data_IF_749207315702
#
_entry.id   IF_749207315702
#
_cell.length_a   1.000
_cell.length_b   1.000
_cell.length_c   1.000
_cell.angle_alpha   90.00
_cell.angle_beta   90.00
_cell.angle_gamma   90.00
#
_symmetry.space_group_name_H-M   'P 1'
#
loop_
_entity.id
_entity.type
_entity.pdbx_description
1 polymer ?
#
# COMPACT_ATOMS: atom_id res chain seq x y z
N UNK A 1 -18.67 -11.13 -22.77
CA UNK A 1 -17.79 -10.16 -22.09
C UNK A 1 -18.55 -9.22 -21.58
N UNK A 2 -19.13 -9.29 -20.04
CA UNK A 2 -20.03 -7.94 -19.40
C UNK A 2 -19.30 -7.20 -18.56
N UNK A 3 -18.89 -6.33 -18.87
CA UNK A 3 -18.56 -5.08 -17.81
C UNK A 3 -19.49 -5.20 -16.36
N UNK A 4 -19.02 -4.59 -15.78
CA UNK A 4 -19.60 -4.49 -14.55
C UNK A 4 -19.82 -3.18 -13.55
N UNK A 5 -20.94 -2.31 -13.82
CA UNK A 5 -20.51 -0.87 -12.92
C UNK A 5 -20.92 -1.05 -11.86
N UNK A 6 -20.22 -0.57 -10.78
CA UNK A 6 -20.97 -0.42 -9.39
C UNK A 6 -22.22 -0.18 -9.09
N UNK A 7 -22.86 -0.87 -8.12
CA UNK A 7 -24.20 -0.66 -7.90
C UNK A 7 -24.18 0.49 -6.78
N UNK A 8 -25.46 1.71 -7.54
CA UNK A 8 -25.82 2.98 -6.27
C UNK A 8 -25.97 2.36 -5.28
N UNK A 9 -25.64 2.36 -4.09
CA UNK A 9 -26.83 2.12 -3.28
C UNK A 9 -27.05 3.34 -2.18
N UNK A 10 -28.15 4.28 -2.43
CA UNK A 10 -28.74 5.22 -1.31
C UNK A 10 -28.62 4.57 -0.32
N UNK A 11 -27.62 5.29 0.85
CA UNK A 11 -27.98 4.83 2.53
C UNK A 11 -26.37 5.33 3.12
N UNK A 12 -25.64 6.00 2.82
CA UNK A 12 -24.80 6.66 4.12
C UNK A 12 -25.41 8.10 4.96
N UNK A 13 -25.34 7.21 6.05
CA UNK A 13 -25.58 8.13 7.26
C UNK A 13 -24.76 9.15 7.60
N UNK A 14 -24.43 10.47 7.74
CA UNK A 14 -23.20 11.51 7.78
C UNK A 14 -23.43 11.59 9.48
N UNK A 15 -22.43 11.86 10.29
CA UNK A 15 -22.72 12.51 11.82
C UNK A 15 -21.54 13.60 11.79
N UNK A 16 -21.54 14.84 12.11
CA UNK A 16 -20.95 15.25 12.49
C UNK A 16 -21.21 16.21 13.60
N UNK A 17 -20.14 16.74 14.60
CA UNK A 17 -20.47 17.69 15.28
C UNK A 17 -19.22 19.13 15.32
N UNK A 18 -19.43 20.29 16.29
CA UNK A 18 -18.61 21.40 15.64
C UNK A 18 -17.48 21.36 17.07
N UNK A 19 -16.09 21.67 16.65
CA UNK A 19 -15.34 22.98 18.17
C UNK A 19 -14.17 22.69 18.15
N UNK A 20 -13.10 24.22 18.08
CA UNK A 20 -11.85 24.74 17.97
C UNK A 20 -10.69 24.13 17.91
N UNK A 21 -9.73 24.54 18.04
CA UNK A 21 -8.27 24.53 17.67
C UNK A 21 -6.80 25.32 18.42
N UNK A 22 -5.80 25.27 19.21
CA UNK A 22 -4.90 24.93 17.59
C UNK A 22 -3.97 24.13 18.46
N UNK A 23 -2.95 24.01 16.94
CA UNK A 23 -1.89 23.06 17.12
C UNK A 23 -0.28 23.27 18.02
N UNK A 24 0.42 21.82 18.10
CA UNK A 24 1.91 21.94 17.56
C UNK A 24 2.22 20.82 18.29
N UNK A 25 2.63 19.66 16.86
CA UNK A 25 3.00 18.36 17.60
C UNK A 25 2.37 17.23 18.42
N UNK A 26 1.41 16.25 18.07
CA UNK A 26 0.66 15.77 19.10
C UNK A 26 -0.11 14.31 18.05
N UNK A 27 0.47 13.03 18.74
CA UNK A 27 -0.77 12.17 18.22
C UNK A 27 -2.01 13.00 18.62
N UNK A 28 -3.09 12.73 16.94
CA UNK A 28 -3.78 13.21 16.83
C UNK A 28 -5.24 13.47 18.05
N UNK A 29 -5.14 14.54 18.52
CA UNK A 29 -5.78 14.86 20.33
C UNK A 29 -7.60 14.26 19.53
N UNK A 30 -7.71 14.73 18.36
CA UNK A 30 -9.37 14.70 18.33
C UNK A 30 -8.77 13.85 16.93
N UNK A 31 -10.08 12.73 16.41
CA UNK A 31 -9.81 11.58 15.47
C UNK A 31 -11.62 11.74 14.81
N UNK A 32 -12.29 13.26 14.83
CA UNK A 32 -13.87 13.39 13.94
C UNK A 32 -13.68 13.71 12.47
N UNK A 33 -12.59 13.62 11.98
CA UNK A 33 -12.26 13.79 10.71
C UNK A 33 -12.41 12.50 9.96
N UNK A 34 -11.37 11.95 10.83
CA UNK A 34 -11.16 10.76 10.53
C UNK A 34 -12.01 9.82 10.17
N UNK A 35 -11.49 9.19 9.16
CA UNK A 35 -12.46 7.42 8.57
C UNK A 35 -12.00 6.64 8.95
N UNK A 36 -13.04 5.54 9.53
CA UNK A 36 -13.46 4.41 10.01
C UNK A 36 -12.62 3.39 8.62
N UNK A 37 -11.78 2.68 8.43
CA UNK A 37 -11.48 1.63 7.55
C UNK A 37 -11.81 0.52 8.48
N UNK A 38 -12.38 -0.59 7.80
CA UNK A 38 -12.50 -1.76 8.77
C UNK A 38 -11.64 -2.71 7.55
N UNK A 39 -11.10 -3.91 8.67
CA UNK A 39 -10.72 -5.04 8.22
C UNK A 39 -11.41 -5.27 6.52
N UNK A 40 -10.41 -5.73 5.44
CA UNK A 40 -10.25 -5.75 4.33
C UNK A 40 -11.00 -4.57 3.23
N UNK A 41 -11.02 -3.56 3.76
CA UNK A 41 -11.54 -2.19 2.88
C UNK A 41 -10.58 -1.94 2.46
N UNK A 42 -10.41 -0.74 0.93
CA UNK A 42 -9.24 -0.67 0.32
C UNK A 42 -9.20 1.35 0.90
N UNK A 43 -8.21 1.48 1.33
CA UNK A 43 -7.90 2.96 0.97
C UNK A 43 -6.93 3.01 0.79
N UNK A 44 -6.78 4.44 -0.14
CA UNK A 44 -5.97 4.78 -0.90
C UNK A 44 -5.70 6.71 -0.55
N UNK A 45 -4.78 7.08 -0.48
CA UNK A 45 -4.42 8.28 -0.96
C UNK A 45 -4.70 9.18 -2.20
N UNK A 46 -5.73 10.31 -2.02
CA UNK A 46 -6.04 11.12 -3.65
C UNK A 46 -5.13 11.66 -4.01
N UNK A 47 -4.00 12.23 -3.61
CA UNK A 47 -2.68 12.80 -4.24
C UNK A 47 -1.47 11.84 -4.71
N UNK A 48 -1.78 10.89 -4.69
CA UNK A 48 -0.84 9.87 -4.74
C UNK A 48 -1.44 8.43 -5.17
N UNK A 49 -1.99 8.14 -5.64
CA UNK A 49 -3.33 6.93 -5.99
C UNK A 49 -2.45 6.69 -7.65
N UNK A 50 -2.04 7.96 -8.33
CA UNK A 50 -1.75 7.39 -9.53
C UNK A 50 -0.25 7.02 -9.65
N UNK A 51 0.36 6.95 -8.52
CA UNK A 51 1.71 6.13 -7.89
C UNK A 51 1.70 5.03 -7.05
N UNK A 52 0.28 4.76 -7.39
CA UNK A 52 -0.07 3.46 -6.80
C UNK A 52 -0.17 3.36 -5.12
N UNK A 53 -0.42 4.62 -4.36
CA UNK A 53 -0.56 4.91 -3.06
C UNK A 53 -1.82 4.52 -2.69
N UNK A 54 -2.03 2.91 -2.55
CA UNK A 54 -3.69 2.12 -2.73
C UNK A 54 -2.66 1.05 -1.39
N UNK A 55 -3.68 0.41 -0.60
CA UNK A 55 -3.78 -0.77 0.13
C UNK A 55 -4.92 -1.18 0.58
N UNK A 56 -4.64 -2.52 0.80
CA UNK A 56 -6.25 -3.09 1.95
C UNK A 56 -5.71 -2.97 3.08
N UNK A 57 -7.01 -2.48 3.93
CA UNK A 57 -7.09 -2.90 5.42
C UNK A 57 -6.69 -3.78 6.03
N UNK A 58 -5.52 -4.50 7.04
CA UNK A 58 -4.83 -5.50 7.34
C UNK A 58 -5.76 -6.09 8.77
N UNK A 59 -6.83 -4.98 9.53
CA UNK A 59 -6.72 -4.97 10.40
C UNK A 59 -8.01 -3.45 10.25
N UNK A 60 -9.07 -3.20 11.35
CA UNK A 60 -9.83 -2.38 11.85
C UNK A 60 -9.21 -1.16 12.09
N UNK A 61 -9.47 0.15 12.36
CA UNK A 61 -8.47 1.49 12.01
C UNK A 61 -8.94 2.59 11.59
N UNK A 62 -8.09 3.75 12.02
CA UNK A 62 -8.67 4.93 11.68
C UNK A 62 -7.22 5.89 10.47
N UNK A 63 -8.03 6.39 9.47
CA UNK A 63 -7.42 6.56 8.55
C UNK A 63 -7.51 7.93 8.05
N UNK A 64 -6.74 8.90 7.69
CA UNK A 64 -6.57 10.39 7.54
C UNK A 64 -7.76 10.89 6.73
N UNK A 65 -8.56 12.09 6.77
CA UNK A 65 -9.38 12.05 6.36
C UNK A 65 -8.75 12.98 4.63
N UNK A 66 -7.86 12.91 4.50
CA UNK A 66 -7.16 12.67 3.08
C UNK A 66 -7.05 11.32 2.13
N UNK A 67 -7.32 10.39 3.29
CA UNK A 67 -7.74 9.18 2.28
C UNK A 67 -9.06 8.89 2.19
N UNK A 68 -9.05 8.27 0.81
CA UNK A 68 -10.76 7.83 0.03
C UNK A 68 -10.17 5.96 0.93
N UNK A 69 -11.72 5.69 1.21
CA UNK A 69 -12.25 4.50 1.85
C UNK A 69 -13.12 4.11 1.23
N UNK A 70 -12.76 2.72 0.79
CA UNK A 70 -14.09 1.86 -0.32
C UNK A 70 -13.60 0.83 -0.04
N UNK A 71 -15.07 -0.23 0.39
CA UNK A 71 -15.34 -1.31 0.84
C UNK A 71 -15.53 -2.32 -0.41
N UNK A 72 -14.70 -3.21 -0.85
CA UNK A 72 -14.93 -3.74 -2.10
C UNK A 72 -16.56 -4.34 -1.74
N UNK A 73 -17.48 -4.55 -2.91
CA UNK A 73 -19.14 -4.99 -2.87
C UNK A 73 -19.19 -6.42 -3.93
N UNK A 74 -20.31 -7.08 -3.79
CA UNK A 74 -20.45 -8.08 -4.30
C UNK A 74 -19.66 -8.97 -4.93
N UNK A 75 -18.93 -9.59 -5.78
CA UNK A 75 -18.22 -10.99 -6.21
C UNK A 75 -16.75 -10.07 -6.14
N UNK A 76 -16.50 -8.89 -5.67
CA UNK A 76 -14.89 -8.87 -6.02
C UNK A 76 -14.17 -9.12 -4.23
N UNK A 77 -13.15 -10.27 -4.23
CA UNK A 77 -12.46 -10.22 -2.87
C UNK A 77 -11.83 -8.90 -2.69
N UNK A 78 -11.43 -8.45 -1.47
CA UNK A 78 -10.42 -7.77 -1.13
C UNK A 78 -9.26 -7.97 -1.34
N UNK A 79 -8.46 -9.10 -1.21
CA UNK A 79 -7.17 -9.52 -1.21
C UNK A 79 -7.34 -9.38 -3.21
N UNK A 80 -8.10 -9.59 -3.72
CA UNK A 80 -7.87 -9.63 -5.46
C UNK A 80 -8.10 -8.19 -5.74
N UNK A 81 -9.00 -7.49 -5.19
CA UNK A 81 -8.66 -5.94 -5.22
C UNK A 81 -7.34 -5.40 -5.02
N UNK A 82 -6.82 -5.69 -3.82
CA UNK A 82 -5.63 -5.13 -3.55
C UNK A 82 -4.32 -5.63 -4.49
N UNK A 83 -4.23 -6.88 -4.90
CA UNK A 83 -3.57 -7.43 -6.25
C UNK A 83 -3.55 -6.49 -7.49
N UNK A 84 -5.13 -6.27 -7.93
CA UNK A 84 -5.26 -5.85 -8.97
C UNK A 84 -5.26 -4.05 -8.98
N UNK A 85 -5.31 -2.86 -7.89
CA UNK A 85 -5.21 -1.92 -7.81
C UNK A 85 -3.83 -1.57 -7.77
N UNK A 86 -2.44 -2.41 -7.67
CA UNK A 86 -1.07 -2.37 -7.75
C UNK A 86 -0.36 -2.54 -9.18
N UNK A 87 -1.64 -3.07 -10.31
CA UNK A 87 -0.73 -3.56 -11.69
C UNK A 87 -0.66 -2.29 -12.23
N UNK A 88 0.17 -2.00 -13.31
CA UNK A 88 1.10 -1.05 -13.94
C UNK A 88 -1.16 -0.69 -14.91
N UNK A 89 -1.52 -1.39 -15.03
CA UNK A 89 -2.72 -0.76 -16.14
C UNK A 89 -3.74 -0.12 -15.12
N UNK A 90 -3.71 -0.90 -13.89
CA UNK A 90 -4.66 0.16 -13.18
C UNK A 90 -4.19 1.61 -12.62
N UNK A 91 -2.61 1.51 -12.61
CA UNK A 91 -2.29 2.53 -12.00
C UNK A 91 -1.61 3.68 -13.13
N UNK A 92 -1.85 3.19 -14.39
CA UNK A 92 -2.31 4.44 -15.58
C UNK A 92 -3.66 4.76 -16.13
N UNK A 93 -4.27 3.93 -15.79
CA UNK A 93 -6.13 4.70 -15.79
C UNK A 93 -6.34 5.31 -14.64
N UNK A 94 -5.81 5.24 -13.13
CA UNK A 94 -6.05 5.94 -11.89
C UNK A 94 -4.90 7.42 -12.71
N UNK A 95 -4.00 7.27 -13.56
CA UNK A 95 -3.33 8.61 -13.74
C UNK A 95 -4.07 9.30 -14.50
N UNK A 96 -4.66 8.47 -16.07
CA UNK A 96 -5.33 9.04 -17.02
C UNK A 96 -6.88 9.45 -16.04
N UNK A 97 -7.48 9.23 -15.11
CA UNK A 97 -8.53 9.97 -14.63
C UNK A 97 -8.32 10.90 -13.65
N UNK A 98 -7.02 11.08 -12.87
CA UNK A 98 -6.38 11.86 -12.65
C UNK A 98 -6.45 13.72 -12.89
N UNK A 99 -6.49 14.40 -12.04
CA UNK A 99 -6.70 15.76 -12.37
C UNK A 99 -5.94 16.81 -11.76
N UNK A 100 -5.22 17.49 -12.09
CA UNK A 100 -4.24 18.49 -11.48
C UNK A 100 -3.72 19.75 -12.79
N UNK A 101 -3.51 21.03 -12.27
CA UNK A 101 -2.39 21.52 -13.13
C UNK A 101 -1.06 21.39 -13.64
N UNK A 102 -0.24 21.17 -12.74
CA UNK A 102 0.80 20.30 -12.78
C UNK A 102 0.86 18.40 -12.02
N UNK A 103 1.67 18.10 -13.39
CA UNK A 103 2.23 16.32 -13.56
C UNK A 103 2.03 16.04 -11.75
N UNK A 104 3.06 16.22 -10.86
CA UNK A 104 3.01 16.40 -9.33
C UNK A 104 1.89 16.55 -8.37
N UNK A 105 0.79 17.13 -9.35
CA UNK A 105 -0.04 17.59 -8.22
C UNK A 105 -1.22 17.11 -8.86
N UNK A 106 -1.66 15.98 -9.77
CA UNK A 106 -2.11 15.03 -9.67
C UNK A 106 -3.53 14.86 -8.53
N UNK A 107 -4.82 14.17 -8.78
CA UNK A 107 -5.40 13.82 -7.77
C UNK A 107 -6.37 13.08 -8.37
N UNK A 108 -6.83 11.77 -7.76
CA UNK A 108 -7.80 11.18 -8.24
C UNK A 108 -9.48 11.11 -7.00
N UNK A 109 -9.71 11.75 -7.66
CA UNK A 109 -11.28 12.08 -6.22
C UNK A 109 -11.82 10.39 -6.55
N UNK A 110 -12.73 10.51 -5.71
CA UNK A 110 -14.36 9.59 -5.31
C UNK A 110 -14.69 8.99 -7.05
N UNK A 111 -15.06 10.49 -7.25
CA UNK A 111 -16.16 9.99 -8.37
C UNK A 111 -15.74 9.89 -9.90
N UNK A 112 -14.49 9.86 -9.79
CA UNK A 112 -13.46 9.27 -10.57
C UNK A 112 -13.17 8.00 -10.35
N UNK A 113 -12.51 7.45 -9.71
CA UNK A 113 -12.25 6.55 -9.14
C UNK A 113 -13.52 5.09 -9.04
N UNK A 114 -14.76 5.79 -8.96
CA UNK A 114 -15.64 4.84 -9.41
C UNK A 114 -15.96 4.20 -10.59
N UNK A 115 -15.65 5.38 -11.26
CA UNK A 115 -16.03 5.20 -12.89
C UNK A 115 -14.96 4.44 -13.54
N UNK A 116 -14.05 3.89 -12.60
CA UNK A 116 -13.23 2.73 -13.51
C UNK A 116 -13.09 1.19 -13.55
N UNK A 117 -13.87 1.16 -14.92
CA UNK A 117 -14.28 -0.46 -14.64
C UNK A 117 -13.02 -1.36 -14.64
N UNK A 118 -13.28 -2.48 -14.04
CA UNK A 118 -12.42 -3.80 -13.71
C UNK A 118 -12.79 -5.02 -14.10
N UNK A 119 -11.80 -5.87 -14.71
CA UNK A 119 -12.22 -7.09 -15.09
C UNK A 119 -12.43 -7.87 -13.49
N UNK A 120 -13.67 -8.28 -13.25
CA UNK A 120 -13.82 -9.10 -12.02
C UNK A 120 -14.07 -10.57 -12.42
N UNK A 121 -13.09 -11.53 -12.22
CA UNK A 121 -13.53 -13.01 -12.56
C UNK A 121 -14.30 -13.92 -11.40
N UNK A 122 -14.57 -14.99 -11.88
CA UNK A 122 -14.99 -15.80 -11.56
C UNK A 122 -14.04 -15.79 -9.70
N UNK A 123 -15.33 -15.94 -9.08
CA UNK A 123 -14.38 -15.87 -7.01
C UNK A 123 -13.02 -16.91 -7.10
N UNK A 124 -13.32 -17.90 -7.53
CA UNK A 124 -12.57 -19.21 -7.88
C UNK A 124 -11.51 -18.59 -8.47
N UNK A 125 -10.88 -18.38 -9.15
CA UNK A 125 -10.22 -17.68 -10.55
C UNK A 125 -9.57 -16.63 -9.34
N UNK A 126 -10.44 -15.40 -8.95
CA UNK A 126 -9.47 -14.58 -7.99
C UNK A 126 -8.98 -14.95 -6.61
N UNK A 127 -9.03 -16.34 -6.45
CA UNK A 127 -8.73 -16.57 -5.23
C UNK A 127 -7.31 -17.56 -5.92
N UNK A 128 -7.01 -17.95 -7.05
CA UNK A 128 -6.14 -18.78 -7.76
C UNK A 128 -5.47 -17.71 -8.15
N UNK A 129 -5.22 -16.62 -8.19
CA UNK A 129 -4.67 -15.70 -8.72
C UNK A 129 -3.97 -14.88 -7.24
N UNK A 130 -4.83 -14.80 -6.45
CA UNK A 130 -3.95 -14.34 -5.35
C UNK A 130 -3.18 -15.10 -4.67
N UNK A 131 -3.28 -16.84 -4.42
CA UNK A 131 -2.53 -17.84 -3.80
C UNK A 131 -1.74 -17.60 -4.62
N UNK A 132 -1.30 -17.50 -6.09
CA UNK A 132 -0.04 -17.69 -6.63
C UNK A 132 0.76 -16.40 -6.77
N UNK A 133 0.29 -15.05 -6.27
CA UNK A 133 0.47 -13.82 -6.49
C UNK A 133 1.67 -13.89 -4.52
N UNK A 134 0.85 -14.07 -3.70
CA UNK A 134 1.18 -14.24 -2.53
C UNK A 134 2.52 -15.48 -2.40
N UNK A 135 1.94 -16.65 -3.06
CA UNK A 135 3.44 -17.78 -3.08
C UNK A 135 4.66 -17.16 -4.02
N UNK A 136 4.64 -16.08 -4.90
CA UNK A 136 5.83 -15.97 -5.50
C UNK A 136 6.58 -14.72 -4.65
N UNK A 137 5.37 -14.02 -4.40
CA UNK A 137 6.01 -12.89 -3.35
C UNK A 137 7.01 -13.00 -1.87
N UNK A 138 6.08 -14.42 -1.58
CA UNK A 138 6.81 -14.86 -0.42
C UNK A 138 8.36 -15.58 -0.19
N UNK A 139 8.49 -15.99 -1.74
CA UNK A 139 9.64 -16.21 -2.28
C UNK A 139 10.84 -15.58 -2.60
N UNK A 140 10.25 -14.53 -2.89
CA UNK A 140 11.19 -13.10 -3.11
C UNK A 140 11.70 -12.65 -1.63
N UNK A 141 10.41 -12.44 -0.94
CA UNK A 141 10.46 -12.09 0.30
C UNK A 141 11.89 -12.84 1.28
N UNK A 142 11.65 -14.35 0.93
CA UNK A 142 12.24 -14.57 1.64
C UNK A 142 14.32 -14.79 1.24
N UNK A 143 14.40 -14.53 -0.26
CA UNK A 143 15.72 -14.39 -0.71
C UNK A 143 15.81 -12.76 -0.23
N UNK A 144 15.00 -11.67 -0.01
CA UNK A 144 15.24 -10.71 0.05
C UNK A 144 15.94 -10.52 1.71
N UNK A 145 15.33 -11.73 2.88
CA UNK A 145 16.09 -11.45 4.19
C UNK A 145 17.47 -12.40 4.10
N UNK A 146 17.68 -13.61 3.51
CA UNK A 146 18.85 -14.11 3.11
C UNK A 146 20.44 -13.78 2.72
N UNK A 147 19.70 -12.20 2.15
CA UNK A 147 20.90 -11.22 1.31
C UNK A 147 21.04 -10.29 2.60
N UNK A 148 19.93 -9.42 3.30
CA UNK A 148 20.22 -8.90 4.03
C UNK A 148 21.22 -9.19 5.51
N UNK A 149 20.48 -10.37 5.36
CA UNK A 149 21.30 -11.13 6.55
C UNK A 149 22.27 -11.28 6.58
N UNK A 150 23.22 -11.65 5.31
CA UNK A 150 24.52 -11.86 4.29
C UNK A 150 25.26 -10.98 4.42
N UNK A 151 24.77 -9.87 4.37
CA UNK A 151 25.43 -8.29 4.45
C UNK A 151 25.57 -8.05 5.37
N UNK A 152 24.31 -8.08 6.43
CA UNK A 152 24.79 -8.01 8.05
C UNK A 152 26.35 -8.65 8.53
N UNK A 153 26.58 -10.16 8.30
CA UNK A 153 27.45 -10.86 8.36
C UNK A 153 28.72 -10.28 8.00
N UNK A 154 28.65 -10.02 6.31
CA UNK A 154 29.84 -9.30 5.86
C UNK A 154 30.69 -8.36 6.52
N UNK A 155 29.43 -7.66 6.83
CA UNK A 155 30.00 -6.20 7.67
C UNK A 155 30.61 -6.34 9.04
N UNK A 156 29.96 -7.64 10.17
CA UNK A 156 30.55 -7.96 10.99
C UNK A 156 31.98 -8.94 10.76
N UNK A 157 32.22 -9.42 9.60
CA UNK A 157 33.53 -10.17 9.33
C UNK A 157 34.63 -9.23 9.42
N UNK A 158 34.07 -7.83 8.07
CA UNK A 158 35.29 -6.74 8.17
C UNK A 158 35.68 -6.32 9.23
N UNK A 159 34.57 -5.60 9.89
CA UNK A 159 35.20 -5.08 11.59
C UNK A 159 35.69 -6.12 12.01
N UNK A 160 35.70 -7.05 12.46
CA UNK A 160 36.52 -8.38 13.19
C UNK A 160 37.68 -8.35 12.76
N UNK A 161 38.15 -8.51 11.15
CA UNK A 161 39.19 -8.62 10.27
C UNK A 161 40.30 -7.41 10.71
N UNK A 162 39.29 -6.06 10.28
CA UNK A 162 40.34 -4.58 10.58
C UNK A 162 40.73 -4.92 11.95
N UNK A 163 39.75 -4.93 13.22
CA UNK A 163 40.05 -5.24 14.59
C UNK A 163 41.41 -6.43 14.93
N UNK A 164 41.58 -7.36 14.07
CA UNK A 164 42.22 -8.32 14.52
C UNK A 164 43.63 -8.04 13.63
N UNK A 165 43.76 -7.47 12.40
CA UNK A 165 44.91 -7.04 11.58
C UNK A 165 45.42 -5.52 12.45
N UNK A 166 44.72 -4.41 12.96
CA UNK A 166 44.89 -3.50 13.78
C UNK A 166 45.21 -3.69 15.70
N UNK A 167 45.31 -5.23 15.98
CA UNK A 167 45.23 -5.85 17.51
C UNK A 167 46.95 -6.26 16.95
N UNK A 168 47.25 -6.83 15.45
CA UNK A 168 48.44 -7.38 15.04
C UNK A 168 48.30 -8.98 15.31
N UNK A 169 46.77 -9.29 15.31
CA UNK A 169 46.38 -10.81 15.39
C UNK A 169 46.56 -11.52 14.23
N UNK A 170 46.72 -10.37 13.21
CA UNK A 170 46.54 -10.91 11.71
C UNK A 170 47.94 -10.25 11.26
N UNK A 171 48.63 -11.28 10.58
CA UNK A 171 49.86 -9.95 9.79
C UNK A 171 49.68 -9.57 8.41
N UNK A 172 49.65 -8.30 8.40
CA UNK A 172 49.33 -8.04 7.21
C UNK A 172 49.95 -7.86 6.58
N UNK A 173 51.58 -7.88 6.46
CA UNK A 173 52.79 -8.00 5.67
C UNK A 173 53.34 -9.31 4.97
N UNK A 174 52.67 -10.03 5.61
CA UNK A 174 52.96 -11.87 4.45
C UNK A 174 51.76 -11.59 3.67
N UNK A 175 50.94 -10.79 3.61
CA UNK A 175 49.47 -11.12 2.75
C UNK A 175 49.58 -10.18 1.45
N UNK A 176 50.53 -9.21 1.32
CA UNK A 176 50.67 -8.60 -0.28
C UNK A 176 51.60 -8.93 -1.09
#
# INVERSE_FOLDING_TARGET
MRTARWPSVNGLRFYTHPGTRPKIESTAANFDSYKVARQGDIAFNKMRMWQGAVGMAPSDGLVSPDYVVATPTGRLLPQFAEVLLRTGLFSAESARRSHGITWDRLRLYWEDFREIEIAVPPVADQFLIVEHVVRETTKIDGIRAATERTILLLKERRSALISAAVTGQIDVAAAA
#
